data_IF_321705072972
#
_entry.id   IF_321705072972
#
_cell.length_a   1.000
_cell.length_b   1.000
_cell.length_c   1.000
_cell.angle_alpha   90.00
_cell.angle_beta   90.00
_cell.angle_gamma   90.00
#
_symmetry.space_group_name_H-M   'P 1'
#
loop_
_entity.id
_entity.type
_entity.pdbx_description
1 polymer ?
#
# COMPACT_ATOMS: atom_id res chain seq x y z
N UNK A 1 17.03 -13.88 -0.81
CA UNK A 1 15.98 -12.61 -0.48
C UNK A 1 15.49 -13.00 1.38
N UNK A 2 15.71 -12.87 2.51
CA UNK A 2 15.51 -12.76 3.18
C UNK A 2 14.20 -11.86 3.92
N UNK A 3 13.47 -11.36 2.92
CA UNK A 3 12.08 -10.32 3.02
C UNK A 3 11.11 -10.05 2.11
N UNK A 4 10.85 -11.79 1.50
CA UNK A 4 10.08 -11.52 0.48
C UNK A 4 8.60 -11.45 0.54
N UNK A 5 8.28 -12.14 1.74
CA UNK A 5 6.77 -11.80 2.33
C UNK A 5 6.52 -10.08 2.69
N UNK A 6 7.24 -9.06 2.62
CA UNK A 6 7.02 -7.68 2.99
C UNK A 6 6.51 -7.38 1.52
N UNK A 7 7.17 -7.39 0.23
CA UNK A 7 7.63 -7.31 -1.08
C UNK A 7 5.83 -8.25 -1.65
N UNK A 8 5.66 -8.90 -1.49
CA UNK A 8 4.83 -10.09 -1.86
C UNK A 8 3.47 -8.95 -1.36
N UNK A 9 3.34 -9.10 -0.14
CA UNK A 9 2.26 -7.95 0.72
C UNK A 9 2.32 -6.59 0.19
N UNK A 10 2.83 -6.20 -0.36
CA UNK A 10 2.97 -4.60 -0.81
C UNK A 10 2.81 -4.51 -2.32
N UNK A 11 3.21 -5.53 -3.09
CA UNK A 11 2.79 -6.03 -4.71
C UNK A 11 1.17 -6.60 -4.47
N UNK A 12 0.80 -7.18 -3.52
CA UNK A 12 -0.81 -7.66 -3.77
C UNK A 12 -1.58 -6.32 -3.10
N UNK A 13 -0.78 -5.69 -2.45
CA UNK A 13 -1.48 -3.89 -2.32
C UNK A 13 -1.76 -2.99 -3.69
N UNK A 14 -0.64 -2.86 -4.26
CA UNK A 14 -0.50 -2.09 -5.42
C UNK A 14 -1.52 -3.08 -6.62
N UNK A 15 -1.36 -4.00 -6.91
CA UNK A 15 -2.35 -4.49 -7.38
C UNK A 15 -3.85 -4.26 -7.46
N UNK A 16 -4.10 -4.64 -6.07
CA UNK A 16 -5.53 -4.32 -5.52
C UNK A 16 -5.95 -2.23 -5.92
N UNK A 17 -5.06 -2.00 -5.63
CA UNK A 17 -5.52 -0.48 -5.93
C UNK A 17 -5.25 -0.09 -7.40
N UNK A 18 -4.43 -0.52 -8.32
CA UNK A 18 -5.25 -0.88 -9.98
C UNK A 18 -6.05 -1.27 -10.04
N UNK A 19 -6.13 -2.36 -9.69
CA UNK A 19 -7.87 -2.90 -10.38
C UNK A 19 -9.03 -1.87 -10.00
N UNK A 20 -8.42 -1.62 -8.40
CA UNK A 20 -9.88 -0.79 -7.69
C UNK A 20 -9.59 0.86 -8.16
N UNK A 21 -8.78 1.61 -8.13
CA UNK A 21 -8.59 3.12 -8.15
C UNK A 21 -8.23 3.25 -10.02
N UNK A 22 -7.42 2.65 -10.16
CA UNK A 22 -7.08 2.31 -11.72
C UNK A 22 -8.45 2.19 -12.85
N UNK A 23 -8.98 0.64 -11.96
CA UNK A 23 -10.15 0.45 -13.18
C UNK A 23 -11.07 1.29 -13.01
N UNK A 24 -11.56 2.15 -11.74
CA UNK A 24 -12.62 2.95 -11.43
C UNK A 24 -12.11 4.34 -12.23
N UNK A 25 -10.87 4.40 -12.58
CA UNK A 25 -10.52 5.80 -13.60
C UNK A 25 -10.21 6.16 -14.48
N UNK A 26 -10.07 4.73 -15.12
CA UNK A 26 -9.89 4.29 -16.28
C UNK A 26 -11.89 4.62 -16.63
N UNK A 27 -12.59 3.24 -15.83
CA UNK A 27 -13.46 3.43 -16.68
C UNK A 27 -14.34 4.86 -16.83
N UNK A 28 -14.39 5.58 -15.84
CA UNK A 28 -14.99 6.79 -15.99
C UNK A 28 -14.84 7.42 -16.62
N UNK A 29 -13.50 7.60 -17.19
CA UNK A 29 -12.67 8.72 -17.86
C UNK A 29 -13.12 8.62 -19.69
N UNK A 30 -13.15 7.21 -19.60
CA UNK A 30 -13.48 6.45 -20.53
C UNK A 30 -14.44 6.35 -21.59
N UNK A 31 -15.94 6.42 -20.22
CA UNK A 31 -17.26 6.47 -20.54
C UNK A 31 -17.80 7.82 -21.00
N UNK A 32 -18.64 7.75 -22.19
CA UNK A 32 -19.45 8.87 -22.89
C UNK A 32 -20.81 9.21 -21.45
N UNK A 33 -20.88 10.31 -21.63
CA UNK A 33 -22.23 11.04 -20.39
C UNK A 33 -23.30 10.35 -20.65
N UNK A 34 -23.63 9.63 -22.40
CA UNK A 34 -24.74 8.83 -22.73
C UNK A 34 -24.67 7.51 -22.02
N UNK A 35 -23.62 7.01 -21.88
CA UNK A 35 -23.54 5.90 -21.30
C UNK A 35 -23.52 6.02 -19.62
N UNK A 36 -23.28 7.07 -18.80
CA UNK A 36 -23.16 7.30 -17.65
C UNK A 36 -24.54 7.59 -16.75
N UNK A 37 -25.73 8.43 -17.91
CA UNK A 37 -27.25 8.57 -17.52
C UNK A 37 -27.83 7.18 -17.46
N UNK A 38 -27.46 6.62 -18.60
CA UNK A 38 -28.05 4.63 -18.42
C UNK A 38 -27.58 3.77 -17.51
N UNK A 39 -26.45 3.97 -17.14
CA UNK A 39 -26.06 2.80 -16.24
C UNK A 39 -25.69 2.96 -14.76
N UNK A 40 -25.31 4.40 -14.61
CA UNK A 40 -24.35 4.55 -13.60
C UNK A 40 -25.27 5.78 -12.60
N UNK A 41 -25.74 6.26 -13.39
CA UNK A 41 -26.87 7.61 -12.65
C UNK A 41 -27.97 6.79 -11.90
N UNK A 42 -29.29 5.79 -12.38
CA UNK A 42 -29.66 5.54 -11.86
C UNK A 42 -29.34 4.46 -10.59
N UNK A 43 -28.25 4.01 -10.54
CA UNK A 43 -27.56 3.56 -9.41
C UNK A 43 -27.44 4.23 -8.25
N UNK A 44 -26.60 5.40 -8.71
CA UNK A 44 -26.23 6.29 -7.78
C UNK A 44 -27.30 7.31 -6.84
N UNK A 45 -28.76 7.42 -7.57
CA UNK A 45 -29.50 8.48 -7.46
C UNK A 45 -30.96 8.35 -8.09
N UNK A 46 -31.02 6.99 -7.26
CA UNK A 46 -32.74 6.43 -7.75
C UNK A 46 -33.79 7.98 -6.76
N UNK A 47 -34.20 8.87 -7.98
CA UNK A 47 -35.10 9.26 -7.05
C UNK A 47 -34.78 10.92 -7.87
N UNK A 48 -33.31 11.43 -7.72
CA UNK A 48 -33.07 12.72 -8.55
C UNK A 48 -33.37 13.15 -9.63
N UNK A 49 -33.57 14.27 -10.06
CA UNK A 49 -34.02 14.81 -10.95
C UNK A 49 -33.10 14.89 -12.07
N UNK A 50 -33.31 14.25 -13.37
CA UNK A 50 -32.37 14.10 -14.46
C UNK A 50 -30.97 15.45 -15.14
N UNK A 51 -31.76 16.73 -14.30
CA UNK A 51 -31.25 17.86 -14.23
C UNK A 51 -29.43 18.06 -13.70
N UNK A 52 -29.37 17.12 -12.78
CA UNK A 52 -28.33 16.87 -12.09
C UNK A 52 -27.06 15.99 -12.79
N UNK A 53 -27.70 15.29 -13.87
CA UNK A 53 -26.82 14.20 -14.52
C UNK A 53 -25.42 14.40 -14.90
N UNK A 54 -25.25 15.44 -15.56
CA UNK A 54 -24.10 16.47 -16.26
C UNK A 54 -23.07 16.95 -15.17
N UNK A 55 -23.23 17.37 -14.12
CA UNK A 55 -22.83 17.53 -12.97
C UNK A 55 -22.34 16.71 -12.19
N UNK A 56 -22.87 16.20 -12.25
CA UNK A 56 -22.73 14.53 -11.16
C UNK A 56 -21.77 13.73 -11.87
N UNK A 57 -21.62 13.63 -13.45
CA UNK A 57 -20.98 13.31 -14.75
C UNK A 57 -19.43 13.66 -14.28
N UNK A 58 -19.51 15.21 -14.34
CA UNK A 58 -18.44 16.41 -14.32
C UNK A 58 -17.75 15.72 -12.65
N UNK A 59 -18.63 15.37 -11.91
CA UNK A 59 -17.94 15.93 -9.86
C UNK A 59 -16.91 13.71 -10.40
N UNK A 60 -17.48 12.98 -10.98
CA UNK A 60 -17.05 11.41 -10.94
C UNK A 60 -16.25 11.67 -11.82
N UNK A 61 -16.10 12.42 -12.64
CA UNK A 61 -14.92 12.41 -13.71
C UNK A 61 -13.63 13.58 -13.22
N UNK A 62 -13.66 14.32 -12.37
CA UNK A 62 -12.99 14.91 -11.27
C UNK A 62 -12.09 13.99 -10.26
N UNK A 63 -12.91 12.96 -9.77
CA UNK A 63 -12.53 12.02 -8.80
C UNK A 63 -12.26 10.89 -9.58
N UNK A 64 -12.35 10.38 -10.41
CA UNK A 64 -11.83 9.10 -11.28
C UNK A 64 -10.17 10.19 -11.67
N UNK A 65 -10.01 11.44 -12.02
CA UNK A 65 -8.89 11.72 -12.27
C UNK A 65 -7.98 11.72 -11.20
N UNK A 66 -8.68 12.33 -9.91
CA UNK A 66 -8.04 12.23 -8.53
C UNK A 66 -7.16 11.18 -7.92
N UNK A 67 -8.23 9.90 -8.37
CA UNK A 67 -7.77 8.37 -8.11
C UNK A 67 -6.54 7.78 -8.91
N UNK A 68 -6.44 8.34 -10.31
CA UNK A 68 -5.70 8.34 -11.18
C UNK A 68 -4.25 8.88 -10.77
N UNK A 69 -4.57 10.11 -9.97
CA UNK A 69 -3.11 10.32 -10.09
C UNK A 69 -2.67 10.08 -8.69
N UNK A 70 -3.49 9.84 -7.58
CA UNK A 70 -3.16 9.02 -6.27
C UNK A 70 -2.47 8.12 -6.41
N UNK A 71 -3.11 7.15 -7.53
CA UNK A 71 -2.59 6.08 -7.65
C UNK A 71 -0.76 6.06 -8.29
N UNK A 72 -0.81 6.86 -9.44
CA UNK A 72 0.65 7.64 -9.82
C UNK A 72 1.13 7.48 -8.53
N UNK A 73 1.32 8.12 -7.93
CA UNK A 73 2.01 8.73 -6.43
C UNK A 73 2.13 7.12 -5.66
N UNK A 74 1.53 6.80 -5.74
CA UNK A 74 1.30 5.20 -4.39
C UNK A 74 2.38 4.03 -5.30
N UNK A 75 2.18 4.09 -6.28
CA UNK A 75 3.05 3.44 -7.16
C UNK A 75 4.22 4.18 -7.01
N UNK A 76 4.83 4.77 -7.52
CA UNK A 76 6.20 5.31 -7.00
C UNK A 76 7.03 5.35 -5.51
N UNK A 77 5.61 5.54 -4.56
CA UNK A 77 6.19 5.36 -2.93
C UNK A 77 6.26 3.94 -2.95
N UNK A 78 5.48 3.06 -3.86
CA UNK A 78 5.87 1.48 -3.64
C UNK A 78 7.18 0.80 -4.37
N UNK A 79 7.37 1.58 -5.38
CA UNK A 79 8.29 1.02 -6.16
C UNK A 79 9.83 1.68 -5.27
N UNK A 80 9.93 2.67 -4.84
CA UNK A 80 10.27 3.05 -3.79
C UNK A 80 10.78 2.51 -3.01
N UNK A 81 10.16 1.92 -2.04
CA UNK A 81 9.85 1.10 -0.37
C UNK A 81 10.99 -0.32 -0.93
N UNK A 82 10.50 -0.72 -2.42
CA UNK A 82 10.52 -2.40 -2.83
C UNK A 82 12.25 -1.97 -3.18
N UNK A 83 12.59 -0.99 -3.88
CA UNK A 83 13.86 -1.36 -3.99
C UNK A 83 15.09 -0.71 -2.83
N UNK A 84 14.39 0.12 -1.81
CA UNK A 84 15.43 0.16 -0.62
C UNK A 84 15.56 -1.08 0.47
N UNK A 85 14.24 -1.98 0.39
CA UNK A 85 14.60 -3.14 1.04
C UNK A 85 15.14 -4.08 0.49
N UNK A 86 15.11 -4.10 -1.12
CA UNK A 86 16.62 -4.78 -2.20
C UNK A 86 17.49 -4.84 -1.79
N UNK A 87 17.61 -3.49 -2.16
CA UNK A 87 19.40 -3.23 -1.80
C UNK A 87 20.17 -2.99 -0.30
N UNK A 88 18.55 -4.18 1.07
CA UNK A 88 19.04 -4.36 2.39
C UNK A 88 19.86 -3.38 2.71
N UNK A 89 19.97 -2.02 2.24
CA UNK A 89 20.80 -0.84 3.35
C UNK A 89 20.11 -0.24 4.07
N UNK A 90 18.75 -0.17 3.95
CA UNK A 90 17.79 0.43 5.75
C UNK A 90 16.55 0.11 5.55
N UNK A 91 16.09 -1.05 6.36
CA UNK A 91 14.91 -1.62 6.40
C UNK A 91 13.76 -0.36 6.77
N UNK A 92 14.32 0.20 7.77
CA UNK A 92 13.35 1.43 8.62
C UNK A 92 12.98 2.44 7.43
N UNK A 93 13.63 2.79 6.33
CA UNK A 93 13.35 3.54 5.24
C UNK A 93 12.13 3.20 4.15
N UNK A 94 12.35 1.43 3.95
CA UNK A 94 11.12 0.96 3.10
C UNK A 94 9.81 0.92 4.04
N UNK A 95 9.67 0.83 5.37
CA UNK A 95 8.51 0.81 6.20
C UNK A 95 8.00 2.26 6.44
N UNK A 96 9.03 3.61 6.18
CA UNK A 96 8.27 4.87 6.58
C UNK A 96 7.95 4.86 5.20
N UNK A 97 8.08 4.51 4.01
CA UNK A 97 8.23 4.64 2.65
C UNK A 97 6.66 3.44 2.41
N UNK A 98 6.32 2.64 2.88
CA UNK A 98 5.08 2.25 2.52
C UNK A 98 4.32 2.70 3.69
N UNK A 99 4.28 3.00 5.05
CA UNK A 99 3.16 3.81 5.30
C UNK A 99 2.78 5.14 4.92
N UNK A 100 3.53 6.18 4.21
CA UNK A 100 3.10 7.12 3.16
C UNK A 100 2.57 6.39 2.20
N UNK A 101 2.83 5.78 1.19
CA UNK A 101 2.38 4.52 0.59
C UNK A 101 0.45 4.89 0.53
N UNK A 102 0.43 3.86 2.21
CA UNK A 102 -1.12 3.82 2.87
C UNK A 102 -2.24 4.77 3.16
N UNK A 103 -0.84 6.05 3.91
CA UNK A 103 -1.64 7.59 3.82
C UNK A 103 -1.95 7.79 2.50
N UNK A 104 -1.08 7.64 1.57
CA UNK A 104 -1.56 8.40 0.56
C UNK A 104 -3.10 8.03 0.07
N UNK A 105 -2.60 6.42 -0.44
CA UNK A 105 -4.25 5.63 -0.53
C UNK A 105 -5.27 5.82 -0.03
N UNK A 106 -4.90 6.36 1.94
CA UNK A 106 -6.15 6.80 2.54
C UNK A 106 -7.03 7.96 1.74
N UNK A 107 -5.79 9.07 2.21
CA UNK A 107 -5.90 10.54 1.54
C UNK A 107 -7.00 10.40 0.35
N UNK A 108 -6.03 10.28 -0.84
CA UNK A 108 -6.26 10.23 -2.19
C UNK A 108 -7.59 9.53 -2.42
N UNK A 109 -8.55 8.27 -1.96
CA UNK A 109 -9.41 8.04 -1.54
C UNK A 109 -10.83 8.18 -0.39
N UNK A 110 -10.67 9.28 -0.01
CA UNK A 110 -11.30 9.53 0.60
C UNK A 110 -11.63 8.78 2.16
N UNK A 111 -11.04 7.65 2.44
CA UNK A 111 -10.95 6.49 3.25
C UNK A 111 -11.32 5.46 2.76
N UNK A 112 -12.23 5.74 1.68
CA UNK A 112 -12.82 4.69 1.17
C UNK A 112 -12.27 3.30 0.43
N UNK A 113 -10.70 3.04 0.75
CA UNK A 113 -9.92 2.63 0.10
C UNK A 113 -9.21 1.88 1.81
N UNK A 114 -9.49 1.87 2.77
CA UNK A 114 -8.79 1.64 4.21
C UNK A 114 -8.84 0.43 4.25
N UNK A 115 -9.66 -1.02 3.41
CA UNK A 115 -9.04 -2.51 3.51
C UNK A 115 -7.71 -2.41 2.41
N UNK A 116 -7.35 -1.78 1.31
CA UNK A 116 -6.02 -1.40 0.56
C UNK A 116 -4.93 -1.27 1.20
N UNK A 117 -5.44 -0.25 1.93
CA UNK A 117 -4.45 0.40 2.63
C UNK A 117 -3.71 0.02 3.73
N UNK A 118 -4.81 -0.69 4.42
CA UNK A 118 -4.38 -1.84 5.44
C UNK A 118 -3.09 -2.72 4.86
N UNK A 119 -3.19 -2.93 3.85
CA UNK A 119 -2.53 -3.94 3.16
C UNK A 119 -0.84 -3.55 2.75
N UNK A 120 -0.72 -2.11 3.17
CA UNK A 120 0.31 -1.36 3.27
C UNK A 120 1.18 -1.16 4.43
N UNK A 121 0.38 -0.67 5.17
CA UNK A 121 0.30 -0.35 6.64
C UNK A 121 1.11 -2.15 7.70
N UNK A 122 0.54 -2.83 6.86
CA UNK A 122 0.99 -4.35 7.32
C UNK A 122 2.30 -5.07 6.96
N UNK A 123 3.08 -4.40 5.22
CA UNK A 123 3.71 -4.19 5.11
C UNK A 123 4.90 -3.46 5.93
N UNK A 124 4.67 -2.58 5.72
CA UNK A 124 5.46 -1.34 7.18
C UNK A 124 5.65 -2.10 8.46
N UNK A 125 4.51 -2.56 9.04
CA UNK A 125 4.53 -3.01 10.65
C UNK A 125 5.83 -4.14 10.47
N UNK A 126 5.70 -5.34 9.26
CA UNK A 126 6.63 -6.14 9.36
C UNK A 126 7.58 -6.20 9.14
N UNK A 127 8.37 -4.56 8.04
CA UNK A 127 9.35 -4.24 8.16
C UNK A 127 10.39 -3.75 9.00
N UNK A 128 9.00 -3.18 10.27
CA UNK A 128 9.37 -2.06 11.17
C UNK A 128 9.86 -3.64 12.31
N UNK A 129 8.90 -4.82 12.76
CA UNK A 129 8.66 -5.78 13.82
C UNK A 129 9.82 -6.72 13.61
N UNK A 130 10.27 -7.09 12.15
CA UNK A 130 11.01 -8.28 12.12
C UNK A 130 12.80 -7.37 12.38
N UNK A 131 13.23 -6.66 12.77
CA UNK A 131 14.22 -6.46 13.41
C UNK A 131 14.50 -6.66 15.18
N UNK A 132 13.52 -6.73 15.47
CA UNK A 132 13.73 -6.84 17.06
C UNK A 132 13.98 -8.77 17.29
N UNK A 133 13.79 -9.45 16.43
CA UNK A 133 14.04 -10.93 16.63
C UNK A 133 15.94 -11.20 16.54
N UNK A 134 16.56 -10.12 15.81
CA UNK A 134 18.11 -10.64 15.72
C UNK A 134 18.80 -10.02 16.58
N UNK A 135 18.19 -9.84 17.97
CA UNK A 135 19.43 -9.03 19.09
C UNK A 135 19.81 -9.92 20.29
N UNK A 136 18.85 -11.09 20.13
CA UNK A 136 18.74 -11.95 21.37
C UNK A 136 19.66 -13.52 21.27
N UNK A 137 19.71 -13.53 19.61
CA UNK A 137 20.80 -14.87 19.92
C UNK A 137 22.21 -15.20 19.81
N UNK A 138 22.61 -13.86 20.15
CA UNK A 138 24.22 -14.11 19.95
C UNK A 138 24.79 -13.69 21.39
N UNK A 139 24.19 -13.05 22.41
CA UNK A 139 25.03 -13.14 23.85
C UNK A 139 25.01 -14.31 24.85
N UNK A 140 24.53 -15.50 24.67
CA UNK A 140 24.47 -16.55 25.29
C UNK A 140 25.45 -18.06 25.07
N UNK A 141 26.29 -17.51 24.05
CA UNK A 141 27.17 -18.60 23.62
C UNK A 141 28.67 -18.15 23.94
N UNK A 142 28.79 -17.35 24.54
CA UNK A 142 30.43 -16.71 24.39
C UNK A 142 30.99 -16.57 26.08
N UNK A 143 30.60 -17.64 26.69
CA UNK A 143 30.82 -17.52 28.40
C UNK A 143 30.91 -18.60 29.02
N UNK A 144 31.44 -20.02 28.64
CA UNK A 144 31.65 -21.15 29.05
C UNK A 144 32.80 -22.32 28.30
N UNK A 145 34.09 -21.91 28.70
CA UNK A 145 34.89 -22.82 28.16
C UNK A 145 36.69 -21.88 28.05
N UNK A 146 36.55 -21.10 29.27
CA UNK A 146 37.52 -21.25 30.11
C UNK A 146 38.24 -20.97 31.46
N UNK A 147 38.10 -22.33 31.91
CA UNK A 147 38.66 -22.79 33.12
C UNK A 147 38.02 -24.06 33.40
N UNK A 148 39.36 -25.09 32.81
CA UNK A 148 39.14 -26.64 32.97
C UNK A 148 40.33 -27.59 32.71
N UNK A 149 41.40 -26.79 32.46
CA UNK A 149 42.41 -27.46 32.54
C UNK A 149 43.81 -27.37 32.84
N UNK A 150 43.89 -26.85 34.26
CA UNK A 150 44.76 -26.90 35.25
C UNK A 150 44.77 -27.55 36.45
N UNK A 151 44.77 -28.97 36.55
CA UNK A 151 44.49 -29.70 37.36
C UNK A 151 45.28 -31.08 36.66
N UNK A 152 45.59 -31.63 36.46
CA UNK A 152 46.48 -32.81 36.11
C UNK A 152 48.08 -32.50 36.72
N UNK A 153 48.33 -32.50 38.01
CA UNK A 153 49.45 -33.54 38.53
C UNK A 153 49.51 -34.79 38.60
#
# INVERSE_FOLDING_TARGET
MKRKWEVIIGIAGVILCVIFLGGFSLTITSMEESTFQTTVFPILQEGVSEKYISESFEAMNVLAIWFGVTLLIVFILVALASLSIWQNKYPKRGAVLFIFAGLATLIGTQFIAFPIAFLFFTAAGLCLLRKIKDKKGVENVSNKNYQSDFTRI
#
